data_IF_579587508967
#
_entry.id   IF_579587508967
#
_cell.length_a   1.000
_cell.length_b   1.000
_cell.length_c   1.000
_cell.angle_alpha   90.00
_cell.angle_beta   90.00
_cell.angle_gamma   90.00
#
_symmetry.space_group_name_H-M   'P 1'
#
loop_
_entity.id
_entity.type
_entity.pdbx_description
1 polymer ?
#
# COMPACT_ATOMS: atom_id res chain seq x y z
N UNK A 1 21.68 -0.10 -30.93
CA UNK A 1 21.03 1.44 -30.83
C UNK A 1 19.96 1.42 -29.39
N UNK A 2 19.84 0.81 -27.63
CA UNK A 2 20.73 2.59 -27.03
C UNK A 2 19.78 3.13 -26.72
N UNK A 3 19.23 3.22 -25.49
CA UNK A 3 19.61 2.74 -23.82
C UNK A 3 18.60 2.27 -23.07
N UNK A 4 18.92 1.26 -22.41
CA UNK A 4 18.12 1.00 -21.15
C UNK A 4 19.41 1.03 -19.63
N UNK A 5 18.76 2.56 -19.16
CA UNK A 5 19.08 2.28 -17.61
C UNK A 5 18.52 3.89 -17.83
N UNK A 6 17.96 3.20 -16.09
CA UNK A 6 17.55 4.36 -15.33
C UNK A 6 16.25 4.00 -14.66
N UNK A 7 15.88 3.47 -14.15
CA UNK A 7 15.06 3.03 -12.84
C UNK A 7 15.67 1.76 -11.74
N UNK A 8 16.71 1.72 -11.56
CA UNK A 8 17.69 1.09 -11.03
C UNK A 8 17.93 1.57 -9.48
N UNK A 9 17.79 3.50 -9.50
CA UNK A 9 18.39 3.84 -8.23
C UNK A 9 17.35 4.59 -7.25
N UNK A 10 16.30 4.08 -7.81
CA UNK A 10 15.16 4.52 -6.76
C UNK A 10 14.41 3.39 -5.62
N UNK A 11 14.42 2.18 -6.11
CA UNK A 11 13.88 0.87 -5.39
C UNK A 11 15.17 0.60 -4.06
N UNK A 12 16.48 1.36 -4.11
CA UNK A 12 17.03 1.02 -3.05
C UNK A 12 17.39 1.99 -1.41
N UNK A 13 16.17 3.26 -2.00
CA UNK A 13 16.24 3.84 -0.98
C UNK A 13 15.18 3.37 0.22
N UNK A 14 14.07 2.97 -0.60
CA UNK A 14 12.75 2.47 0.66
C UNK A 14 13.13 0.91 1.05
N UNK A 15 13.77 0.04 0.10
CA UNK A 15 14.21 -1.61 0.21
C UNK A 15 14.77 -1.60 1.48
N UNK A 16 16.00 -1.04 2.33
CA UNK A 16 16.71 -0.88 3.21
C UNK A 16 15.36 -0.70 4.79
N UNK A 17 14.50 0.29 4.67
CA UNK A 17 13.94 0.10 5.75
C UNK A 17 12.81 -0.98 5.66
N UNK A 18 11.97 -1.06 4.85
CA UNK A 18 11.05 -2.04 4.99
C UNK A 18 11.33 -3.72 5.75
N UNK A 19 12.95 -4.26 5.78
CA UNK A 19 13.18 -5.33 5.90
C UNK A 19 13.55 -5.48 7.47
N UNK A 20 13.64 -4.62 8.08
CA UNK A 20 13.79 -4.20 9.75
C UNK A 20 12.65 -4.17 10.65
N UNK A 21 11.47 -4.05 9.80
CA UNK A 21 10.42 -3.90 11.28
C UNK A 21 9.71 -5.12 10.96
N UNK A 22 10.14 -6.38 9.92
CA UNK A 22 9.05 -7.41 10.43
C UNK A 22 9.27 -8.30 11.19
N UNK A 23 9.82 -8.30 12.09
CA UNK A 23 9.78 -8.92 13.42
C UNK A 23 9.24 -9.15 14.16
N UNK A 24 8.65 -8.39 14.44
CA UNK A 24 7.20 -8.31 15.70
C UNK A 24 6.73 -7.30 14.82
N UNK A 25 4.98 -6.90 15.54
CA UNK A 25 4.38 -5.57 16.09
C UNK A 25 2.99 -5.75 15.14
N UNK A 26 1.68 -5.79 16.11
CA UNK A 26 0.88 -5.13 16.53
C UNK A 26 0.00 -3.92 14.59
N UNK A 27 -1.40 -4.50 15.18
CA UNK A 27 -2.38 -4.21 14.02
C UNK A 27 -2.93 -3.15 13.41
N UNK A 28 -2.25 -1.95 14.10
CA UNK A 28 -2.32 -0.66 14.05
C UNK A 28 -1.19 -0.20 13.14
N UNK A 29 0.05 -0.83 12.25
CA UNK A 29 0.66 -0.29 11.26
C UNK A 29 -0.27 -0.66 9.90
N UNK A 30 -0.54 -1.83 10.30
CA UNK A 30 -0.85 -2.40 8.75
C UNK A 30 -1.61 -1.74 7.80
N UNK A 31 -2.60 -0.98 8.38
CA UNK A 31 -3.23 0.44 7.61
C UNK A 31 -2.24 1.58 7.11
N UNK A 32 -1.33 2.00 7.57
CA UNK A 32 -0.27 2.58 7.47
C UNK A 32 0.64 2.03 6.25
N UNK A 33 1.03 0.57 6.55
CA UNK A 33 1.80 0.13 5.82
C UNK A 33 0.92 -0.25 4.41
N UNK A 34 -0.13 -0.53 4.18
CA UNK A 34 -1.11 -0.70 3.04
C UNK A 34 -1.21 0.81 2.47
N UNK A 35 -1.39 1.74 3.16
CA UNK A 35 -1.77 3.49 2.72
C UNK A 35 -0.49 3.81 2.06
N UNK A 36 0.58 3.36 2.51
CA UNK A 36 2.31 3.57 2.03
C UNK A 36 2.62 2.96 0.69
N UNK A 37 2.74 1.82 0.72
CA UNK A 37 2.36 0.85 -0.91
C UNK A 37 1.47 0.96 -1.79
N UNK A 38 0.54 1.54 -1.33
CA UNK A 38 -0.60 2.10 -2.62
C UNK A 38 0.38 3.37 -3.04
N UNK A 39 0.90 4.27 -1.91
CA UNK A 39 1.28 5.66 -2.95
C UNK A 39 2.71 5.02 -3.26
N UNK A 40 3.78 4.01 -3.09
CA UNK A 40 4.41 3.95 -3.92
C UNK A 40 4.98 2.80 -5.40
N UNK A 41 3.28 2.63 -5.16
CA UNK A 41 3.04 1.72 -6.30
C UNK A 41 2.37 2.79 -7.24
N UNK A 42 1.38 3.64 -7.07
CA UNK A 42 1.41 4.87 -7.47
C UNK A 42 2.05 5.47 -8.17
N UNK A 43 3.39 6.23 -7.95
CA UNK A 43 4.36 6.73 -8.14
C UNK A 43 5.30 5.39 -9.31
N UNK A 44 5.36 4.08 -8.76
CA UNK A 44 5.74 3.47 -10.05
C UNK A 44 5.35 3.18 -11.20
N UNK A 45 4.08 3.44 -11.21
CA UNK A 45 2.99 3.77 -12.37
C UNK A 45 3.21 5.26 -12.95
N UNK A 46 2.73 5.97 -12.60
CA UNK A 46 3.61 7.16 -12.51
C UNK A 46 4.92 7.56 -13.41
N UNK A 47 5.96 6.62 -13.21
CA UNK A 47 7.34 7.14 -13.73
C UNK A 47 7.59 5.83 -15.26
N UNK A 48 6.30 4.84 -14.96
CA UNK A 48 6.34 3.71 -16.06
C UNK A 48 6.08 4.40 -17.38
N UNK A 49 6.88 4.26 -18.15
CA UNK A 49 6.94 4.81 -19.60
C UNK A 49 6.06 3.48 -20.67
N UNK A 50 4.93 3.49 -20.35
CA UNK A 50 4.36 2.58 -21.08
C UNK A 50 2.59 2.77 -20.09
N UNK A 51 2.36 1.00 -20.52
CA UNK A 51 1.10 0.83 -19.87
C UNK A 51 1.12 -0.13 -19.07
N UNK A 52 0.32 0.31 -17.26
CA UNK A 52 0.14 0.09 -16.40
C UNK A 52 -0.58 -0.16 -15.52
N UNK A 53 -1.10 -1.69 -15.15
CA UNK A 53 -2.44 -1.99 -14.60
C UNK A 53 -2.12 -2.13 -13.23
N UNK A 54 -2.84 -1.50 -12.14
CA UNK A 54 -3.40 -1.36 -10.67
C UNK A 54 -4.91 -2.25 -10.52
N UNK A 55 -4.66 -3.60 -9.46
CA UNK A 55 -5.99 -3.72 -9.69
C UNK A 55 -5.78 -4.20 -7.50
N UNK A 56 -6.93 -3.23 -7.25
CA UNK A 56 -7.50 -3.54 -5.64
C UNK A 56 -8.57 -4.68 -5.12
N UNK A 57 -8.42 -5.48 -4.84
CA UNK A 57 -9.33 -6.86 -4.36
C UNK A 57 -9.23 -6.36 -2.74
N UNK A 58 -10.89 -5.94 -2.66
CA UNK A 58 -11.27 -6.17 -1.15
C UNK A 58 -12.14 -7.11 -0.35
N UNK A 59 -11.71 -8.30 0.48
CA UNK A 59 -12.52 -9.26 0.70
C UNK A 59 -12.63 -8.82 1.94
N UNK A 60 -13.89 -9.10 2.52
CA UNK A 60 -14.71 -8.51 3.87
C UNK A 60 -14.33 -10.07 4.28
N UNK A 61 -13.66 -9.95 5.84
CA UNK A 61 -13.73 -11.47 6.49
C UNK A 61 -14.79 -11.39 7.55
N UNK A 62 -14.74 -12.69 8.14
CA UNK A 62 -15.67 -12.44 9.45
C UNK A 62 -15.27 -11.85 10.48
N UNK A 63 -15.68 -11.73 11.54
CA UNK A 63 -15.90 -10.54 12.18
C UNK A 63 -15.00 -9.31 11.92
N UNK A 64 -15.27 -8.23 11.02
CA UNK A 64 -15.13 -7.05 10.72
C UNK A 64 -13.55 -6.67 10.37
N UNK A 65 -12.86 -7.74 10.09
CA UNK A 65 -11.62 -7.66 9.14
C UNK A 65 -11.44 -7.61 8.15
N UNK A 66 -10.65 -6.60 7.20
CA UNK A 66 -10.56 -6.86 5.57
C UNK A 66 -9.23 -7.11 4.92
N UNK A 67 -9.60 -7.63 4.23
CA UNK A 67 -8.63 -8.22 3.22
C UNK A 67 -8.27 -7.32 2.32
N UNK A 68 -7.08 -6.70 2.01
CA UNK A 68 -6.50 -6.09 1.16
C UNK A 68 -5.65 -6.72 0.21
N UNK A 69 -5.97 -7.20 -1.28
CA UNK A 69 -5.24 -7.62 -2.12
C UNK A 69 -4.82 -6.98 -3.40
N UNK A 70 -3.24 -6.16 -3.75
CA UNK A 70 -2.99 -5.53 -4.71
C UNK A 70 -1.89 -6.24 -5.40
N UNK A 71 -2.87 -6.32 -6.93
CA UNK A 71 -1.82 -7.15 -7.89
C UNK A 71 -1.25 -5.70 -8.67
N UNK A 72 0.53 -5.96 -8.47
CA UNK A 72 0.86 -4.72 -9.38
C UNK A 72 2.55 -5.92 -9.81
N UNK A 73 2.23 -6.63 -11.11
CA UNK A 73 3.22 -7.76 -11.59
C UNK A 73 3.63 -8.34 -9.89
N UNK A 74 3.50 -8.38 -8.80
CA UNK A 74 3.60 -9.24 -7.92
C UNK A 74 2.29 -9.16 -7.08
N UNK A 75 1.40 -9.82 -5.87
CA UNK A 75 0.17 -9.82 -5.14
C UNK A 75 0.77 -9.53 -3.96
N UNK A 76 0.66 -8.53 -3.45
CA UNK A 76 0.86 -7.91 -2.29
C UNK A 76 -0.95 -7.98 -1.15
N UNK A 77 -0.90 -9.10 0.10
CA UNK A 77 -2.10 -9.27 1.12
C UNK A 77 -1.48 -8.31 2.06
N UNK A 78 -2.46 -7.96 2.56
CA UNK A 78 -2.71 -7.24 3.94
C UNK A 78 -4.60 -7.03 4.89
N UNK A 79 -3.97 -7.65 5.70
CA UNK A 79 -5.68 -7.64 6.55
C UNK A 79 -5.21 -6.83 7.51
N UNK A 80 -6.57 -6.06 7.76
CA UNK A 80 -6.95 -4.58 8.23
C UNK A 80 -8.21 -4.81 9.11
N UNK A 81 -8.17 -4.65 10.26
CA UNK A 81 -9.19 -4.75 11.61
C UNK A 81 -10.03 -3.56 11.38
N UNK A 82 -11.53 -3.21 10.94
CA UNK A 82 -11.83 -2.13 10.54
C UNK A 82 -12.23 -1.69 12.24
N UNK A 83 -12.02 -1.95 13.07
CA UNK A 83 -12.14 -1.32 14.02
C UNK A 83 -11.84 -0.08 14.65
N UNK A 84 -10.63 0.24 13.59
CA UNK A 84 -9.18 1.52 14.02
C UNK A 84 -9.73 2.70 12.83
N UNK A 85 -11.05 2.24 11.65
CA UNK A 85 -10.68 3.31 10.38
C UNK A 85 -12.34 3.68 10.79
N UNK A 86 -13.13 3.26 11.45
CA UNK A 86 -14.23 4.05 11.36
C UNK A 86 -14.08 5.18 12.44
N UNK A 87 -13.20 5.29 13.16
CA UNK A 87 -13.10 6.32 14.22
C UNK A 87 -12.54 8.11 13.37
N UNK A 88 -11.94 7.80 12.26
CA UNK A 88 -11.45 8.90 11.57
C UNK A 88 -12.08 9.51 10.64
N UNK A 89 -13.66 9.04 10.36
CA UNK A 89 -13.90 9.77 9.55
C UNK A 89 -14.91 10.05 9.54
N UNK A 90 -15.60 10.35 11.08
CA UNK A 90 -16.59 11.39 11.63
C UNK A 90 -15.86 13.07 11.54
N UNK A 91 -14.83 13.51 11.54
CA UNK A 91 -14.20 14.94 11.58
C UNK A 91 -14.60 15.73 10.30
N UNK A 92 -15.62 15.94 9.43
CA UNK A 92 -16.20 17.00 8.68
C UNK A 92 -17.79 17.18 8.58
N UNK A 93 -18.11 17.28 9.62
CA UNK A 93 -19.19 17.99 9.51
C UNK A 93 -20.19 19.00 10.67
N UNK A 94 -19.07 20.08 10.62
CA UNK A 94 -19.72 21.39 11.26
C UNK A 94 -19.00 22.68 10.87
N UNK A 95 -19.50 23.12 9.70
CA UNK A 95 -19.57 24.65 9.60
C UNK A 95 -20.70 25.03 8.25
N UNK A 96 -21.74 26.16 8.35
CA UNK A 96 -22.08 26.56 9.21
C UNK A 96 -22.09 27.86 8.58
#
# INVERSE_FOLDING_TARGET
MGYFPLCLLSTHKYKTELELMTSNVMPQTTTKLLKLKLMELIDDVLAHDGFSDIRIEVKILKRGQKEVILHYGKQYRFVVDMHEINEAATTQQVSG
#
